data_IF_337778933580
#
_entry.id   IF_337778933580
#
_cell.length_a   1.000
_cell.length_b   1.000
_cell.length_c   1.000
_cell.angle_alpha   90.00
_cell.angle_beta   90.00
_cell.angle_gamma   90.00
#
_symmetry.space_group_name_H-M   'P 1'
#
loop_
_entity.id
_entity.type
_entity.pdbx_description
1 polymer ?
#
# COMPACT_ATOMS: atom_id res chain seq x y z
N UNK A 1 -35.49 -82.85 9.73
CA UNK A 1 -35.73 -81.72 8.83
C UNK A 1 -35.55 -80.55 9.42
N UNK A 2 -34.13 -79.93 8.96
CA UNK A 2 -33.72 -78.60 9.69
C UNK A 2 -33.77 -77.59 8.65
N UNK A 3 -34.33 -76.12 9.17
CA UNK A 3 -34.34 -75.45 8.74
C UNK A 3 -33.55 -73.90 9.03
N UNK A 4 -32.75 -74.09 7.73
CA UNK A 4 -31.37 -73.03 7.82
C UNK A 4 -32.54 -71.84 7.66
N UNK A 5 -32.02 -70.59 8.92
CA UNK A 5 -32.44 -69.22 8.15
C UNK A 5 -31.57 -68.67 7.59
N UNK A 6 -30.84 -67.79 6.70
CA UNK A 6 -30.99 -66.96 5.90
C UNK A 6 -30.42 -65.37 6.41
N UNK A 7 -29.58 -65.32 7.43
CA UNK A 7 -30.06 -63.54 7.96
C UNK A 7 -29.00 -62.65 6.77
N UNK A 8 -29.58 -61.96 6.05
CA UNK A 8 -29.21 -60.77 5.20
C UNK A 8 -28.85 -59.90 6.21
N UNK A 9 -27.06 -59.04 5.99
CA UNK A 9 -27.06 -58.04 6.48
C UNK A 9 -26.82 -57.14 5.41
N UNK A 10 -27.89 -56.28 6.29
CA UNK A 10 -27.98 -54.90 5.30
C UNK A 10 -26.47 -53.87 5.68
N UNK A 11 -25.04 -53.60 4.67
CA UNK A 11 -24.97 -52.66 4.47
C UNK A 11 -24.89 -51.04 4.08
N UNK A 12 -25.58 -50.65 5.32
CA UNK A 12 -26.16 -48.97 5.18
C UNK A 12 -24.65 -48.30 4.67
N UNK A 13 -23.99 -47.55 3.57
CA UNK A 13 -23.19 -46.70 2.87
C UNK A 13 -24.05 -45.58 3.40
N UNK A 14 -23.45 -45.26 4.85
CA UNK A 14 -23.39 -43.61 4.77
C UNK A 14 -22.24 -43.30 4.05
N UNK A 15 -22.88 -42.07 3.15
CA UNK A 15 -22.19 -41.34 2.21
C UNK A 15 -21.90 -39.96 3.46
N UNK A 16 -20.75 -40.01 3.43
CA UNK A 16 -20.32 -38.47 3.84
C UNK A 16 -20.22 -37.61 2.95
N UNK A 17 -21.12 -36.62 3.01
CA UNK A 17 -21.24 -35.66 2.22
C UNK A 17 -19.83 -34.15 3.12
N UNK A 18 -18.94 -34.51 2.72
CA UNK A 18 -17.70 -33.26 3.19
C UNK A 18 -18.34 -32.34 2.24
N UNK A 19 -18.77 -31.34 2.86
CA UNK A 19 -19.31 -29.97 2.40
C UNK A 19 -17.74 -29.19 2.48
N UNK A 20 -17.48 -28.99 1.58
CA UNK A 20 -16.34 -28.25 0.64
C UNK A 20 -16.76 -26.56 1.38
N UNK A 21 -16.83 -26.08 2.83
CA UNK A 21 -16.73 -25.03 2.94
C UNK A 21 -15.65 -23.94 2.41
N UNK A 22 -15.47 -23.56 1.16
CA UNK A 22 -15.06 -22.44 0.86
C UNK A 22 -15.48 -21.32 1.63
N UNK A 23 -14.24 -21.45 2.79
CA UNK A 23 -14.20 -20.59 3.85
C UNK A 23 -13.94 -18.89 2.54
N UNK A 24 -14.24 -17.67 3.32
CA UNK A 24 -13.92 -16.61 3.02
C UNK A 24 -12.38 -16.69 2.32
N UNK A 25 -11.95 -16.85 1.00
CA UNK A 25 -10.51 -16.61 0.35
C UNK A 25 -9.74 -15.50 1.72
N UNK A 26 -8.69 -16.46 2.62
CA UNK A 26 -8.13 -14.94 3.21
C UNK A 26 -6.91 -14.42 2.27
N UNK A 27 -7.59 -13.28 1.55
CA UNK A 27 -6.90 -12.49 0.81
C UNK A 27 -6.25 -11.88 1.88
N UNK A 28 -5.79 -11.47 3.19
CA UNK A 28 -5.42 -10.36 3.70
C UNK A 28 -3.77 -11.00 4.29
N UNK A 29 -3.57 -12.52 4.87
CA UNK A 29 -2.43 -13.12 5.19
C UNK A 29 -1.09 -12.48 4.38
N UNK A 30 -1.36 -12.62 3.16
CA UNK A 30 0.04 -12.44 2.01
C UNK A 30 0.15 -11.22 1.91
N UNK A 31 -0.34 -10.63 2.44
CA UNK A 31 -0.35 -8.86 1.88
C UNK A 31 0.35 -8.35 3.01
N UNK A 32 1.36 -7.95 2.21
CA UNK A 32 2.57 -7.31 2.53
C UNK A 32 3.23 -6.13 2.26
N UNK A 33 2.12 -4.99 1.22
CA UNK A 33 1.83 -4.03 0.66
C UNK A 33 0.53 -3.20 -0.40
N UNK A 34 0.68 -2.31 -0.18
CA UNK A 34 -0.51 -1.36 -0.21
C UNK A 34 -0.40 0.22 -0.07
N UNK A 35 -1.29 0.95 -1.15
CA UNK A 35 -1.43 2.36 -0.90
C UNK A 35 -2.80 2.15 0.27
N UNK A 36 -2.85 3.33 0.71
CA UNK A 36 -3.52 3.99 1.46
C UNK A 36 -5.39 4.01 0.74
N UNK A 37 -6.34 3.10 1.09
CA UNK A 37 -7.52 3.46 0.60
C UNK A 37 -8.71 4.90 1.34
N UNK A 38 -7.58 5.26 2.57
CA UNK A 38 -7.82 6.23 3.42
C UNK A 38 -7.12 7.55 2.93
N UNK A 39 -7.29 8.97 3.18
CA UNK A 39 -6.97 9.99 2.74
C UNK A 39 -7.26 10.83 3.08
N UNK A 40 -6.14 11.81 2.96
CA UNK A 40 -5.84 13.21 4.01
C UNK A 40 -5.80 14.28 3.27
N UNK A 41 -7.09 15.52 4.26
CA UNK A 41 -6.54 16.68 3.50
C UNK A 41 -5.35 17.40 3.16
N UNK A 42 -4.56 16.96 4.02
CA UNK A 42 -3.69 18.03 4.81
C UNK A 42 -2.09 17.03 4.70
N UNK A 43 -1.18 17.55 4.45
CA UNK A 43 0.10 16.53 4.66
C UNK A 43 0.28 16.37 5.95
N UNK A 44 -0.53 17.17 7.34
CA UNK A 44 0.12 16.50 8.45
C UNK A 44 -0.71 14.98 8.98
N UNK A 45 0.24 13.95 9.16
CA UNK A 45 -0.40 12.57 8.86
C UNK A 45 -0.01 12.63 10.65
N UNK A 46 0.21 12.85 11.24
CA UNK A 46 0.21 12.57 12.82
C UNK A 46 2.13 12.13 12.93
N UNK A 47 3.03 13.02 11.94
CA UNK A 47 4.43 11.87 12.02
C UNK A 47 4.39 10.97 11.19
N UNK A 48 5.34 10.29 11.60
CA UNK A 48 5.59 8.95 11.31
C UNK A 48 4.86 8.13 11.88
N UNK A 49 4.94 8.31 13.38
CA UNK A 49 3.92 7.32 14.35
C UNK A 49 2.02 7.16 14.06
N UNK A 50 2.16 8.39 13.11
CA UNK A 50 0.74 8.28 12.49
C UNK A 50 0.33 8.02 11.49
N UNK A 51 1.12 7.89 10.78
CA UNK A 51 1.23 7.11 9.20
C UNK A 51 1.54 5.81 9.36
N UNK A 52 2.13 5.27 10.38
CA UNK A 52 2.45 4.07 10.73
C UNK A 52 1.24 2.88 11.09
N UNK A 53 0.55 4.16 12.54
CA UNK A 53 -0.83 3.40 12.56
C UNK A 53 -1.93 3.33 11.74
N UNK A 54 -2.22 4.70 10.61
CA UNK A 54 -2.80 4.31 9.53
C UNK A 54 -2.78 3.26 8.71
N UNK A 55 -1.21 3.10 8.62
CA UNK A 55 -1.07 1.66 7.64
C UNK A 55 -1.20 0.54 8.84
N UNK A 56 -1.25 0.41 9.62
CA UNK A 56 -1.36 -1.20 10.71
C UNK A 56 -2.97 -1.35 10.72
N UNK A 57 -3.96 0.41 10.82
CA UNK A 57 -5.26 0.38 10.77
C UNK A 57 -5.58 -0.14 9.38
N UNK A 58 -5.58 0.04 8.32
CA UNK A 58 -5.93 -0.49 7.07
C UNK A 58 -5.42 -1.49 6.78
N UNK A 59 -5.01 -2.01 7.35
CA UNK A 59 -3.98 -3.78 7.31
C UNK A 59 -4.95 -4.33 8.05
N UNK A 60 -5.21 -4.11 9.20
CA UNK A 60 -6.20 -4.81 10.45
C UNK A 60 -7.74 -5.27 9.70
N UNK A 61 -7.81 -3.96 9.11
CA UNK A 61 -9.60 -4.23 8.12
C UNK A 61 -9.71 -5.15 7.55
N UNK A 62 -8.42 -5.86 6.76
CA UNK A 62 -8.58 -6.83 5.70
C UNK A 62 -8.12 -7.96 6.27
N UNK A 63 -7.49 -8.08 7.88
CA UNK A 63 -7.45 -9.28 8.20
C UNK A 63 -5.63 -9.42 8.10
N UNK A 64 -4.76 -8.56 7.85
CA UNK A 64 -3.16 -8.61 7.62
C UNK A 64 -2.72 -7.80 8.98
N UNK A 65 -3.17 -7.28 9.74
CA UNK A 65 -3.01 -6.67 10.82
C UNK A 65 -1.47 -7.57 11.99
N UNK A 66 -1.43 -7.90 11.56
CA UNK A 66 -0.67 -9.70 12.21
C UNK A 66 0.79 -9.24 12.09
N UNK A 67 1.21 -8.64 11.06
CA UNK A 67 2.18 -7.77 10.88
C UNK A 67 2.58 -6.56 11.25
N UNK A 68 4.45 -5.98 11.13
CA UNK A 68 4.37 -4.36 11.61
C UNK A 68 4.90 -4.03 10.35
N UNK A 69 3.73 -3.17 10.74
CA UNK A 69 3.30 -1.75 9.02
C UNK A 69 4.00 -0.46 9.67
N UNK A 70 5.01 -0.01 8.27
CA UNK A 70 5.54 1.20 8.00
C UNK A 70 4.93 2.08 6.85
N UNK A 71 4.67 2.97 6.81
CA UNK A 71 4.36 4.05 6.24
C UNK A 71 5.84 4.44 5.50
N UNK A 72 6.16 4.17 4.22
CA UNK A 72 7.08 4.81 3.13
C UNK A 72 7.32 6.06 2.83
N UNK A 73 7.27 6.71 4.30
CA UNK A 73 7.96 8.45 4.41
C UNK A 73 9.31 8.58 4.89
N UNK A 74 9.74 9.40 4.23
CA UNK A 74 10.99 9.96 4.26
C UNK A 74 10.71 11.29 5.81
N UNK A 75 11.22 11.51 6.63
CA UNK A 75 11.42 12.95 7.83
C UNK A 75 12.95 13.25 7.59
N UNK A 76 12.80 14.67 8.10
CA UNK A 76 14.41 15.34 8.16
C UNK A 76 14.92 14.95 10.11
N UNK A 77 14.03 14.64 10.63
CA UNK A 77 13.96 14.64 12.31
C UNK A 77 13.12 12.98 12.53
N UNK A 78 13.99 11.99 12.92
CA UNK A 78 13.23 10.83 13.49
C UNK A 78 13.45 10.73 15.18
N UNK A 79 12.58 11.28 15.75
CA UNK A 79 12.72 11.00 17.09
C UNK A 79 13.49 9.65 17.62
N UNK A 80 13.24 8.47 17.00
CA UNK A 80 13.31 7.22 16.93
C UNK A 80 15.02 6.94 16.93
N UNK A 81 15.53 7.55 15.52
CA UNK A 81 16.98 7.46 15.56
C UNK A 81 17.54 8.93 16.02
N UNK A 82 17.16 9.46 17.14
CA UNK A 82 18.25 10.35 17.75
C UNK A 82 17.64 12.14 17.16
N UNK A 83 16.65 12.44 16.51
CA UNK A 83 16.19 13.62 15.51
C UNK A 83 17.27 13.70 14.69
N UNK A 84 17.85 12.14 13.82
CA UNK A 84 18.13 12.63 12.44
C UNK A 84 17.66 12.17 11.32
N UNK A 85 18.11 12.27 10.67
CA UNK A 85 17.19 12.14 8.75
C UNK A 85 16.54 10.57 9.16
N UNK A 86 15.46 10.09 8.32
CA UNK A 86 15.47 8.52 8.32
C UNK A 86 14.87 8.39 6.54
N UNK A 87 15.39 7.63 5.98
CA UNK A 87 15.17 7.37 4.84
C UNK A 87 13.74 6.31 4.84
N UNK A 88 12.80 6.86 3.61
CA UNK A 88 12.07 5.72 3.76
C UNK A 88 11.79 4.48 2.90
N UNK A 89 13.17 4.43 2.39
CA UNK A 89 13.75 3.08 2.07
C UNK A 89 13.71 2.11 3.45
N UNK A 90 14.75 2.83 4.58
CA UNK A 90 15.30 1.98 5.45
C UNK A 90 13.98 1.86 6.90
N UNK A 91 12.68 1.81 6.36
CA UNK A 91 11.80 1.51 7.29
C UNK A 91 11.36 0.34 7.05
N UNK A 92 11.33 -0.05 5.24
CA UNK A 92 9.96 -0.87 5.18
C UNK A 92 11.09 -2.17 5.06
N UNK A 93 12.50 -2.89 5.16
CA UNK A 93 12.94 -4.41 5.59
C UNK A 93 13.96 -4.47 4.16
N UNK A 94 13.64 -5.80 3.56
CA UNK A 94 14.01 -6.11 2.21
C UNK A 94 13.00 -6.69 1.27
N UNK A 95 12.03 -6.47 1.85
CA UNK A 95 11.08 -7.34 0.70
C UNK A 95 11.03 -9.12 1.14
N UNK A 96 10.57 -10.00 -0.07
CA UNK A 96 9.47 -9.31 -0.90
C UNK A 96 8.39 -8.98 -0.69
N UNK A 97 7.76 -8.50 -1.24
CA UNK A 97 6.68 -7.60 -1.08
C UNK A 97 5.20 -8.27 -2.24
N UNK A 98 4.52 -8.32 -1.42
CA UNK A 98 2.97 -8.37 -2.30
C UNK A 98 1.71 -7.83 -2.04
N UNK A 99 1.29 -7.12 -3.15
CA UNK A 99 -0.01 -6.51 -3.16
C UNK A 99 -1.33 -7.66 -2.18
N UNK A 100 -2.39 -6.69 -2.06
CA UNK A 100 -3.41 -6.92 -1.51
C UNK A 100 -4.39 -8.29 -2.48
N UNK A 101 -3.85 -8.31 -3.76
CA UNK A 101 -4.49 -9.32 -4.90
C UNK A 101 -3.48 -10.35 -4.78
N UNK A 102 -2.25 -10.64 -3.82
CA UNK A 102 -1.19 -11.39 -4.08
C UNK A 102 -0.19 -11.38 -5.19
N UNK A 103 -0.45 -10.38 -5.74
CA UNK A 103 0.84 -10.33 -6.62
C UNK A 103 2.04 -10.00 -6.08
N UNK A 104 3.38 -10.14 -6.69
CA UNK A 104 4.68 -9.68 -5.93
C UNK A 104 4.50 -8.66 -6.61
N UNK A 105 5.17 -7.52 -5.78
CA UNK A 105 5.39 -5.82 -6.08
C UNK A 105 7.07 -6.35 -6.52
N UNK A 106 7.68 -6.33 -5.42
CA UNK A 106 9.46 -6.15 -5.73
C UNK A 106 9.79 -7.56 -4.78
N UNK A 107 11.06 -7.88 -5.02
CA UNK A 107 11.85 -9.32 -4.32
C UNK A 107 12.67 -8.51 -3.27
N UNK A 108 13.26 -7.07 -3.76
CA UNK A 108 13.89 -6.27 -2.56
C UNK A 108 13.88 -5.21 -3.23
N UNK A 109 14.94 -4.27 -2.38
CA UNK A 109 14.50 -2.98 -2.41
C UNK A 109 15.43 -1.95 -3.38
N UNK A 110 16.22 -3.09 -4.34
CA UNK A 110 16.97 -2.26 -5.61
C UNK A 110 15.85 -2.67 -6.55
N UNK A 111 15.31 -3.95 -6.76
CA UNK A 111 13.49 -4.39 -7.75
C UNK A 111 12.50 -3.38 -7.51
N UNK A 112 12.30 -2.95 -6.35
CA UNK A 112 11.41 -1.86 -6.03
C UNK A 112 11.59 -0.50 -6.08
N UNK A 113 12.73 0.31 -6.17
CA UNK A 113 13.46 1.38 -6.30
C UNK A 113 13.66 2.06 -8.27
N UNK A 114 13.59 0.46 -8.69
CA UNK A 114 13.73 0.21 -9.95
C UNK A 114 12.22 0.32 -11.06
N UNK A 115 11.33 0.48 -9.86
CA UNK A 115 9.56 0.20 -10.95
C UNK A 115 9.51 1.67 -11.10
N UNK A 116 8.20 1.46 -12.29
CA UNK A 116 7.66 2.70 -12.46
C UNK A 116 6.24 2.16 -11.92
N UNK A 117 5.75 3.64 -11.49
CA UNK A 117 4.31 3.50 -11.38
C UNK A 117 3.22 2.27 -12.13
N UNK A 118 2.94 1.57 -11.70
CA UNK A 118 1.64 0.75 -12.19
C UNK A 118 0.36 0.38 -11.72
N UNK A 119 -0.93 0.36 -11.52
CA UNK A 119 -2.18 0.87 -11.64
C UNK A 119 -2.81 -0.64 -11.12
N UNK A 120 -1.87 -1.74 -11.90
CA UNK A 120 -1.91 -3.32 -11.40
C UNK A 120 -1.90 -3.50 -10.45
N UNK A 121 -0.28 -2.92 -9.61
CA UNK A 121 -0.07 -3.26 -8.58
C UNK A 121 0.24 -2.67 -7.78
N UNK A 122 0.45 -1.36 -7.95
CA UNK A 122 -0.32 0.11 -6.60
C UNK A 122 -1.21 -0.30 -6.52
N UNK A 123 -2.05 -1.29 -5.74
CA UNK A 123 -3.70 -1.05 -5.35
C UNK A 123 -3.75 -0.65 -3.45
N UNK A 124 -5.13 -0.39 -3.52
CA UNK A 124 -4.57 0.15 -2.41
C UNK A 124 -5.42 -1.53 -1.47
N UNK A 125 -5.56 -1.58 -0.24
CA UNK A 125 -5.50 -2.81 1.35
C UNK A 125 -6.83 -3.85 0.46
N UNK A 126 -7.74 -3.58 -0.05
CA UNK A 126 -8.52 -3.78 -0.63
C UNK A 126 -8.89 -4.38 -2.03
N UNK A 127 -7.48 -4.18 -2.72
CA UNK A 127 -6.99 -4.59 -4.39
C UNK A 127 -8.10 -3.73 -4.75
N UNK A 128 -8.18 -2.95 -4.90
CA UNK A 128 -8.80 -2.00 -5.46
C UNK A 128 -7.57 -0.82 -6.06
N UNK A 129 -7.58 -0.59 -7.49
CA UNK A 129 -6.67 0.76 -8.01
C UNK A 129 -6.74 1.66 -7.78
N UNK A 130 -5.56 2.75 -7.67
CA UNK A 130 -6.00 4.28 -7.38
C UNK A 130 -6.36 4.70 -8.43
N UNK A 131 -7.48 5.74 -8.37
CA UNK A 131 -7.81 6.62 -9.68
C UNK A 131 -6.50 7.45 -9.94
N UNK A 132 -6.52 7.12 -11.51
CA UNK A 132 -4.97 7.99 -11.89
C UNK A 132 -5.59 8.31 -13.52
N UNK A 133 -4.11 8.26 -14.29
CA UNK A 133 -4.33 8.57 -15.59
C UNK A 133 -4.85 7.65 -16.43
N UNK A 134 -4.77 6.21 -15.69
CA UNK A 134 -4.99 5.09 -16.34
C UNK A 134 -6.75 5.24 -17.23
N UNK A 135 -6.09 3.96 -18.41
CA UNK A 135 -7.57 4.12 -19.25
C UNK A 135 -8.90 3.55 -18.42
N UNK A 136 -9.79 4.47 -18.65
CA UNK A 136 -11.41 4.17 -17.68
C UNK A 136 -11.14 4.26 -15.69
N UNK A 137 -10.13 5.29 -15.67
CA UNK A 137 -10.02 5.75 -14.04
C UNK A 137 -11.04 6.97 -13.85
N UNK A 138 -11.92 6.23 -12.43
CA UNK A 138 -12.74 7.11 -12.16
C UNK A 138 -12.22 8.79 -11.82
N UNK A 139 -12.99 9.79 -12.09
CA UNK A 139 -12.30 11.07 -11.52
C UNK A 139 -12.98 11.24 -10.17
N UNK A 140 -12.04 11.80 -9.05
CA UNK A 140 -10.96 12.56 -9.46
C UNK A 140 -9.68 11.96 -9.66
N UNK A 141 -8.52 12.53 -10.11
CA UNK A 141 -6.96 11.69 -10.65
C UNK A 141 -7.26 11.89 -8.99
N UNK A 142 -6.09 10.66 -8.19
CA UNK A 142 -5.60 10.53 -6.79
C UNK A 142 -4.45 10.02 -6.21
N UNK A 143 -3.70 9.60 -7.92
CA UNK A 143 -2.59 9.12 -8.05
C UNK A 143 -0.79 9.21 -7.00
N UNK A 144 -1.19 10.63 -6.98
CA UNK A 144 -0.08 11.48 -6.46
C UNK A 144 -0.19 10.92 -4.57
N UNK A 145 0.74 9.89 -4.80
CA UNK A 145 1.29 9.03 -3.53
C UNK A 145 2.77 9.58 -2.47
N UNK A 146 2.02 10.51 -1.20
CA UNK A 146 3.17 11.28 -0.76
C UNK A 146 4.21 10.31 -0.36
N UNK A 147 5.36 10.80 -0.08
CA UNK A 147 6.84 10.01 0.15
C UNK A 147 8.02 10.94 1.05
N UNK A 148 8.22 11.93 0.72
CA UNK A 148 9.09 12.34 0.96
C UNK A 148 10.37 12.16 0.45
N UNK A 149 10.87 10.91 -0.78
CA UNK A 149 12.04 10.65 -1.17
C UNK A 149 12.38 11.08 -2.73
N UNK A 150 13.49 10.80 -2.34
CA UNK A 150 14.35 10.58 -4.15
C UNK A 150 13.57 9.31 -4.67
N UNK A 151 13.93 9.29 -6.07
CA UNK A 151 13.44 8.19 -6.98
C UNK A 151 14.36 6.72 -6.58
N UNK A 152 15.78 6.74 -5.53
CA UNK A 152 16.25 5.81 -4.75
C UNK A 152 15.59 5.61 -3.10
N UNK A 153 14.56 6.33 -2.85
CA UNK A 153 13.95 5.87 -1.63
C UNK A 153 14.83 6.76 -0.35
N UNK A 154 15.55 7.59 -0.59
CA UNK A 154 16.65 8.17 0.44
C UNK A 154 15.61 9.78 0.35
N UNK A 155 16.24 10.43 1.74
CA UNK A 155 15.36 11.82 1.89
C UNK A 155 15.24 12.51 0.82
N UNK A 156 14.71 13.36 0.20
CA UNK A 156 14.48 14.34 -0.35
C UNK A 156 14.12 15.90 0.77
N UNK A 157 15.30 16.25 1.10
CA UNK A 157 15.43 17.61 2.05
C UNK A 157 14.48 18.61 1.37
N UNK A 158 13.69 19.34 2.66
CA UNK A 158 12.46 20.41 2.51
C UNK A 158 10.99 19.60 1.64
N UNK A 159 10.98 18.61 1.70
CA UNK A 159 9.81 18.04 1.40
C UNK A 159 8.81 16.80 1.35
N UNK A 160 8.98 17.36 3.41
CA UNK A 160 8.85 15.98 4.16
C UNK A 160 7.08 16.87 4.85
N UNK A 161 6.82 17.59 4.09
CA UNK A 161 5.67 18.34 4.87
C UNK A 161 5.87 18.26 6.14
N UNK A 162 6.88 19.29 7.15
CA UNK A 162 7.82 19.12 8.23
C UNK A 162 7.70 18.21 8.80
N UNK A 163 7.80 17.24 8.12
CA UNK A 163 7.94 15.47 8.84
C UNK A 163 6.80 14.92 8.94
N UNK A 164 5.82 15.04 8.06
CA UNK A 164 4.40 15.20 8.04
C UNK A 164 3.75 15.50 9.10
N UNK A 165 3.68 16.73 9.89
CA UNK A 165 3.05 17.64 10.86
C UNK A 165 2.31 18.61 10.51
N UNK A 166 2.60 18.72 9.47
CA UNK A 166 2.13 20.73 8.77
C UNK A 166 1.16 20.01 7.91
N UNK A 167 -0.04 21.34 7.72
CA UNK A 167 -0.66 21.98 6.99
C UNK A 167 -0.62 23.13 6.61
N UNK A 168 0.30 23.55 6.86
CA UNK A 168 0.86 24.61 6.09
C UNK A 168 1.01 24.84 4.32
N UNK A 169 0.22 26.38 3.81
CA UNK A 169 0.51 26.50 2.96
C UNK A 169 1.63 26.83 2.07
N UNK A 170 3.07 26.92 3.34
CA UNK A 170 4.74 27.04 3.02
C UNK A 170 5.28 25.86 3.13
N UNK A 171 4.89 24.90 3.57
CA UNK A 171 5.38 23.49 3.02
C UNK A 171 4.86 22.17 2.09
N UNK A 172 6.00 21.64 1.49
CA UNK A 172 5.42 20.93 0.26
C UNK A 172 5.98 19.28 0.71
N UNK A 173 5.30 18.51 -0.11
CA UNK A 173 5.98 17.24 -0.05
C UNK A 173 5.72 16.61 -1.35
N UNK A 174 7.07 15.56 -1.20
CA UNK A 174 7.31 14.71 -2.53
C UNK A 174 6.51 13.74 -2.85
N UNK A 175 6.07 13.26 -4.08
CA UNK A 175 5.33 12.77 -4.71
C UNK A 175 5.52 11.78 -5.63
N UNK A 176 4.80 10.63 -5.46
CA UNK A 176 4.99 9.72 -6.71
C UNK A 176 3.49 9.13 -7.37
N UNK A 177 3.64 9.17 -8.53
CA UNK A 177 2.72 8.53 -9.70
C UNK A 177 2.34 6.94 -9.21
N UNK A 178 1.20 6.67 -8.51
CA UNK A 178 0.99 5.13 -8.32
C UNK A 178 0.62 4.56 -9.76
N UNK A 179 0.04 4.80 -10.80
CA UNK A 179 0.11 4.55 -12.07
C UNK A 179 1.32 4.64 -12.80
N UNK A 180 2.54 5.48 -12.59
CA UNK A 180 3.22 5.70 -13.54
C UNK A 180 3.13 7.16 -14.67
N UNK A 181 1.52 7.79 -14.44
CA UNK A 181 1.36 8.67 -15.17
C UNK A 181 1.54 10.05 -14.88
N UNK A 182 2.13 10.79 -15.59
CA UNK A 182 2.06 12.32 -14.95
C UNK A 182 0.36 12.91 -16.40
N UNK A 183 0.40 14.31 -16.43
CA UNK A 183 -1.09 14.50 -17.25
C UNK A 183 -1.10 14.38 -18.70
N UNK A 184 -1.77 13.75 -19.16
CA UNK A 184 -2.24 13.32 -20.22
C UNK A 184 -1.44 12.08 -20.94
N UNK A 185 -1.18 11.34 -19.74
CA UNK A 185 -0.41 10.25 -19.51
C UNK A 185 1.17 9.82 -20.13
N UNK A 186 1.43 11.34 -19.75
CA UNK A 186 3.02 11.28 -19.64
C UNK A 186 3.88 10.23 -19.11
N UNK A 187 4.55 10.16 -19.73
CA UNK A 187 5.27 8.83 -18.78
C UNK A 187 6.98 9.22 -19.08
N UNK A 188 6.60 10.44 -19.42
CA UNK A 188 8.78 10.59 -19.68
C UNK A 188 9.60 11.25 -18.10
N UNK A 189 10.43 11.27 -18.24
CA UNK A 189 11.39 11.66 -17.10
C UNK A 189 10.64 10.85 -15.52
N UNK A 190 10.27 11.74 -14.37
CA UNK A 190 10.46 11.67 -12.67
C UNK A 190 8.65 11.24 -13.30
N UNK A 191 7.76 11.69 -14.29
CA UNK A 191 6.06 11.33 -14.09
C UNK A 191 6.29 9.94 -14.28
N UNK A 192 7.11 8.75 -14.55
CA UNK A 192 6.91 7.32 -14.34
C UNK A 192 7.09 6.91 -13.09
N UNK A 193 7.70 7.78 -12.32
CA UNK A 193 8.14 7.27 -10.46
C UNK A 193 7.56 7.26 -10.07
N UNK A 194 7.33 5.99 -9.32
CA UNK A 194 5.99 5.86 -8.34
C UNK A 194 6.11 6.27 -7.10
N UNK A 195 7.55 6.74 -6.75
CA UNK A 195 7.73 7.27 -5.27
C UNK A 195 8.36 8.54 -5.25
N UNK A 196 8.90 9.34 -6.83
CA UNK A 196 9.14 10.39 -6.58
C UNK A 196 9.49 11.01 -8.35
N UNK A 197 8.15 11.95 -8.03
CA UNK A 197 7.43 12.71 -9.73
C UNK A 197 7.47 13.81 -9.52
N UNK A 198 7.34 14.28 -8.32
CA UNK A 198 7.16 16.11 -7.86
C UNK A 198 6.68 16.14 -7.01
N UNK A 199 6.81 17.44 -6.71
CA UNK A 199 6.37 18.17 -5.23
C UNK A 199 4.80 18.36 -5.48
N UNK A 200 3.79 18.08 -3.93
CA UNK A 200 2.68 18.74 -4.21
C UNK A 200 2.64 19.97 -3.93
N UNK A 201 1.71 20.66 -4.40
CA UNK A 201 1.26 22.53 -4.41
C UNK A 201 1.83 22.50 -3.35
N UNK A 202 1.05 22.46 -1.84
CA UNK A 202 1.30 22.50 -0.33
C UNK A 202 0.84 21.70 0.43
N UNK A 203 1.18 21.62 1.67
CA UNK A 203 0.94 20.84 2.89
C UNK A 203 -0.46 20.94 3.32
N UNK A 204 -1.30 22.39 2.92
CA UNK A 204 -2.48 22.84 3.88
C UNK A 204 -3.64 21.86 2.95
N UNK A 205 -3.48 21.60 1.60
CA UNK A 205 -4.07 20.85 0.21
C UNK A 205 -3.37 19.45 -0.16
N UNK A 206 -3.77 18.91 0.01
CA UNK A 206 -2.99 17.36 -0.61
C UNK A 206 -3.61 17.59 -1.98
N UNK A 207 -5.25 18.11 -2.50
CA UNK A 207 -5.77 17.26 -3.72
C UNK A 207 -5.23 18.42 -4.91
N UNK A 208 -4.93 19.18 -4.97
CA UNK A 208 -4.44 19.66 -6.12
C UNK A 208 -2.96 19.05 -7.02
N UNK A 209 -3.04 18.95 -7.87
CA UNK A 209 -2.34 18.31 -8.95
C UNK A 209 -2.66 16.78 -8.85
N UNK A 210 -3.40 16.52 -8.08
CA UNK A 210 -3.90 14.66 -8.50
C UNK A 210 -3.57 13.93 -7.65
N UNK A 211 -3.22 15.03 -5.84
CA UNK A 211 -3.27 14.47 -4.37
C UNK A 211 -4.58 14.24 -3.55
N UNK A 212 -4.48 12.82 -3.07
CA UNK A 212 -5.64 12.74 -1.88
C UNK A 212 -5.06 11.99 -0.76
N UNK A 213 -3.53 12.54 -0.40
CA UNK A 213 -3.08 12.57 1.13
C UNK A 213 -3.19 11.05 1.23
N UNK A 214 -2.80 10.20 0.04
CA UNK A 214 -2.63 8.72 0.53
C UNK A 214 -0.75 8.53 0.71
N UNK A 215 -0.32 7.13 1.46
CA UNK A 215 0.71 6.77 1.40
C UNK A 215 1.00 5.56 1.28
N UNK A 216 2.35 5.10 1.02
CA UNK A 216 2.48 3.43 0.68
C UNK A 216 2.52 3.02 2.11
N UNK A 217 2.12 2.12 2.23
CA UNK A 217 2.28 1.25 3.41
C UNK A 217 2.86 -0.46 2.98
N UNK A 218 4.23 -0.23 3.80
CA UNK A 218 4.66 -2.00 4.13
C UNK A 218 4.85 -2.78 5.18
N UNK A 219 4.67 -3.94 4.90
CA UNK A 219 4.87 -4.94 6.42
C UNK A 219 6.61 -5.34 5.98
N UNK A 220 7.12 -5.17 7.60
CA UNK A 220 8.44 -5.38 8.00
C UNK A 220 8.24 -6.98 8.86
#
# INVERSE_FOLDING_TARGET
MLRIAALALAVVCAAACTKNSSGPTERGTGTTFFVTSATSTTGNLGGLSGADARCLSLATAVGAGNKTWRAYLSVERDAANGNRPTDARSRIGNGPWFNAKGVPVASNLSALHALKGDSSLFVDEKGQPINGQWVGSPAPVEHDIMTGSTADGTLMAGFTCGDWTSDSTLTVGQVGHSDGFGPNRDTSGALSSWNSAHSNQNCANTAPRGGAGRIYCFAR
#
